data_IF_875226312654
#
_entry.id   IF_875226312654
#
_cell.length_a   1.000
_cell.length_b   1.000
_cell.length_c   1.000
_cell.angle_alpha   90.00
_cell.angle_beta   90.00
_cell.angle_gamma   90.00
#
_symmetry.space_group_name_H-M   'P 1'
#
loop_
_entity.id
_entity.type
_entity.pdbx_description
1 polymer ?
#
# COMPACT_ATOMS: atom_id res chain seq x y z
N UNK A 1 -14.26 37.16 2.69
CA UNK A 1 -14.77 36.18 2.97
C UNK A 1 -13.80 35.04 3.72
N UNK A 2 -13.22 35.48 5.08
CA UNK A 2 -12.36 34.55 6.00
C UNK A 2 -12.84 33.73 6.88
N UNK A 3 -13.85 34.65 7.33
CA UNK A 3 -14.21 33.98 8.79
C UNK A 3 -15.08 32.36 8.69
N UNK A 4 -15.70 32.40 7.32
CA UNK A 4 -16.69 31.03 6.90
C UNK A 4 -15.31 29.90 6.52
N UNK A 5 -13.95 30.39 5.69
CA UNK A 5 -13.52 29.25 5.34
C UNK A 5 -12.73 29.01 6.91
N UNK A 6 -12.26 29.93 7.55
CA UNK A 6 -11.76 29.99 8.51
C UNK A 6 -12.14 28.18 10.08
N UNK A 7 -14.18 28.63 10.15
CA UNK A 7 -14.80 27.46 10.51
C UNK A 7 -14.84 26.18 10.34
N UNK A 8 -14.85 25.95 8.83
CA UNK A 8 -15.04 25.06 8.16
C UNK A 8 -13.63 24.39 8.25
N UNK A 9 -12.40 24.67 8.23
CA UNK A 9 -11.36 24.49 8.50
C UNK A 9 -10.98 23.57 9.82
N UNK A 10 -11.39 24.65 10.60
CA UNK A 10 -11.26 23.99 12.16
C UNK A 10 -11.82 23.12 12.55
N UNK A 11 -13.25 22.82 11.74
CA UNK A 11 -14.50 21.81 11.94
C UNK A 11 -13.33 20.72 11.31
N UNK A 12 -12.81 20.69 9.93
CA UNK A 12 -11.90 19.55 9.37
C UNK A 12 -10.74 18.82 10.30
N UNK A 13 -10.60 19.51 11.12
CA UNK A 13 -9.04 19.49 11.70
C UNK A 13 -9.25 18.96 13.01
N UNK A 14 -10.80 19.41 13.99
CA UNK A 14 -11.17 19.54 14.85
C UNK A 14 -11.95 17.57 14.86
N UNK A 15 -12.16 17.29 13.71
CA UNK A 15 -12.83 16.19 12.92
C UNK A 15 -12.02 15.35 12.64
N UNK A 16 -10.42 15.60 12.12
CA UNK A 16 -9.25 14.19 12.23
C UNK A 16 -8.81 14.18 13.83
N UNK A 17 -8.56 15.21 15.04
CA UNK A 17 -8.36 14.91 16.13
C UNK A 17 -9.34 14.22 16.81
N UNK A 18 -10.78 14.01 16.46
CA UNK A 18 -12.04 13.06 17.40
C UNK A 18 -11.44 11.55 17.26
N UNK A 19 -11.37 11.07 18.29
CA UNK A 19 -10.91 9.46 18.47
C UNK A 19 -11.87 8.30 17.50
N UNK A 20 -12.72 9.11 16.52
CA UNK A 20 -13.38 8.59 15.44
C UNK A 20 -12.29 8.36 14.38
N UNK A 21 -11.91 9.88 14.23
CA UNK A 21 -11.06 9.90 13.09
C UNK A 21 -9.58 9.24 12.83
N UNK A 22 -9.45 9.03 14.11
CA UNK A 22 -7.87 8.61 14.17
C UNK A 22 -8.25 6.96 13.89
N UNK A 23 -9.44 6.27 14.70
CA UNK A 23 -10.27 4.75 14.76
C UNK A 23 -10.33 4.91 12.91
N UNK A 24 -10.77 5.57 11.98
CA UNK A 24 -11.12 5.11 10.88
C UNK A 24 -9.71 5.05 9.30
N UNK A 25 -8.68 6.13 10.66
CA UNK A 25 -6.93 6.22 9.70
C UNK A 25 -6.60 4.66 9.90
N UNK A 26 -6.76 4.33 11.27
CA UNK A 26 -6.25 2.99 11.74
C UNK A 26 -6.72 1.90 11.05
N UNK A 27 -8.12 2.12 11.28
CA UNK A 27 -9.11 0.78 9.90
C UNK A 27 -8.65 0.57 8.72
N UNK A 28 -8.18 2.20 7.63
CA UNK A 28 -7.83 1.56 6.35
C UNK A 28 -6.35 1.53 6.44
N UNK A 29 -5.57 2.12 7.19
CA UNK A 29 -4.79 0.64 7.24
C UNK A 29 -4.55 -0.40 7.51
N UNK A 30 -4.78 -0.63 7.98
CA UNK A 30 -4.78 -2.30 8.67
C UNK A 30 -5.90 -3.25 7.35
N UNK A 31 -6.63 -2.86 6.96
CA UNK A 31 -7.14 -2.91 5.37
C UNK A 31 -6.49 -3.04 3.92
N UNK A 32 -5.71 -2.09 4.19
CA UNK A 32 -4.62 -2.20 3.43
C UNK A 32 -3.74 -3.27 3.71
N UNK A 33 -3.06 -3.23 4.96
CA UNK A 33 -1.72 -4.42 5.47
C UNK A 33 -2.67 -5.44 4.75
N UNK A 34 -4.15 -5.87 5.06
CA UNK A 34 -4.31 -6.89 5.25
C UNK A 34 -4.60 -7.74 3.73
N UNK A 35 -5.29 -6.62 3.00
CA UNK A 35 -4.81 -6.89 1.57
C UNK A 35 -4.13 -7.55 0.94
N UNK A 36 -2.84 -6.98 1.77
CA UNK A 36 -1.60 -7.26 0.76
C UNK A 36 -1.16 -8.35 1.33
N UNK A 37 -1.39 -9.27 2.56
CA UNK A 37 -0.86 -10.12 2.91
C UNK A 37 -2.18 -11.21 2.54
N UNK A 38 -3.30 -11.06 1.92
CA UNK A 38 -4.05 -12.27 0.90
C UNK A 38 -3.04 -12.36 -0.24
N UNK A 39 -2.79 -11.43 -1.18
CA UNK A 39 -2.28 -11.36 -2.20
C UNK A 39 -0.80 -12.17 -2.31
N UNK A 40 -0.09 -11.93 -1.05
CA UNK A 40 1.36 -12.19 -0.49
C UNK A 40 0.78 -14.07 -0.46
N UNK A 41 -0.01 -14.39 -0.03
CA UNK A 41 -0.52 -15.73 0.81
C UNK A 41 -0.94 -16.81 -0.79
N UNK A 42 -1.96 -15.80 -1.27
CA UNK A 42 -1.98 -16.35 -2.71
C UNK A 42 -0.99 -16.63 -3.67
N UNK A 43 0.08 -15.94 -3.73
CA UNK A 43 1.20 -15.50 -4.46
C UNK A 43 2.02 -17.51 -3.58
N UNK A 44 2.28 -17.16 -2.59
CA UNK A 44 3.11 -18.13 -2.11
C UNK A 44 2.47 -19.40 -2.25
N UNK A 45 0.97 -19.20 -1.88
CA UNK A 45 0.28 -21.11 -2.10
C UNK A 45 0.25 -21.64 -3.76
N UNK A 46 0.24 -20.77 -4.76
CA UNK A 46 0.77 -20.57 -6.12
C UNK A 46 1.93 -21.09 -6.15
N UNK A 47 3.05 -20.29 -5.76
CA UNK A 47 4.42 -20.90 -5.69
C UNK A 47 4.92 -22.21 -5.66
N UNK A 48 4.38 -22.35 -3.98
CA UNK A 48 4.34 -23.80 -3.14
C UNK A 48 3.98 -24.77 -4.33
N UNK A 49 2.34 -24.36 -4.78
CA UNK A 49 1.94 -25.55 -5.95
C UNK A 49 2.63 -26.10 -7.19
N UNK A 50 2.84 -24.96 -7.34
CA UNK A 50 3.84 -25.00 -8.62
C UNK A 50 5.58 -25.97 -8.17
N UNK A 51 6.26 -25.73 -7.05
CA UNK A 51 7.04 -26.40 -6.64
C UNK A 51 7.07 -27.83 -6.26
N UNK A 52 5.94 -28.13 -5.63
CA UNK A 52 5.24 -29.65 -5.22
C UNK A 52 5.11 -30.15 -6.45
N UNK A 53 4.18 -29.52 -7.08
CA UNK A 53 3.63 -30.47 -8.53
C UNK A 53 5.15 -30.66 -9.59
N UNK A 54 6.04 -30.18 -9.52
CA UNK A 54 7.19 -29.84 -10.29
C UNK A 54 7.79 -31.23 -9.51
N UNK A 55 8.23 -31.32 -8.01
CA UNK A 55 8.80 -32.36 -7.51
C UNK A 55 8.36 -33.70 -7.31
N UNK A 56 7.07 -33.58 -7.32
CA UNK A 56 5.95 -34.79 -8.05
C UNK A 56 6.18 -35.47 -9.29
N UNK A 57 6.61 -34.35 -9.96
CA UNK A 57 6.94 -34.42 -11.60
C UNK A 57 8.05 -34.52 -12.44
N UNK A 58 8.56 -35.02 -11.42
CA UNK A 58 10.17 -35.58 -11.53
C UNK A 58 10.60 -36.44 -12.10
N UNK A 59 9.34 -36.70 -12.40
CA UNK A 59 9.41 -38.65 -13.31
C UNK A 59 8.63 -37.68 -14.87
N UNK A 60 8.38 -37.05 -15.17
CA UNK A 60 7.92 -36.35 -16.67
C UNK A 60 8.03 -35.37 -16.76
N UNK A 61 9.19 -35.12 -17.59
CA UNK A 61 9.57 -34.21 -18.81
C UNK A 61 10.04 -33.10 -18.04
N UNK A 62 11.48 -32.65 -18.14
CA UNK A 62 12.43 -31.02 -18.07
C UNK A 62 11.63 -30.03 -18.93
N UNK A 63 10.88 -30.53 -20.08
CA UNK A 63 10.77 -29.51 -21.01
C UNK A 63 9.77 -28.47 -21.09
N UNK A 64 8.76 -28.31 -19.86
CA UNK A 64 7.83 -27.57 -18.83
C UNK A 64 8.58 -26.64 -18.07
N UNK A 65 9.28 -26.97 -17.82
CA UNK A 65 10.32 -26.16 -16.71
C UNK A 65 10.78 -24.76 -17.15
N UNK A 66 11.28 -25.35 -18.40
CA UNK A 66 12.19 -24.27 -19.18
C UNK A 66 11.61 -23.63 -19.69
N UNK A 67 9.66 -23.86 -19.93
CA UNK A 67 9.21 -22.97 -20.79
C UNK A 67 9.08 -21.25 -20.58
N UNK A 68 9.64 -20.64 -21.27
CA UNK A 68 9.73 -19.19 -21.09
C UNK A 68 8.32 -18.47 -20.30
N UNK A 69 7.11 -19.36 -20.83
CA UNK A 69 5.77 -18.39 -20.37
C UNK A 69 5.78 -19.01 -18.40
N UNK A 70 6.42 -19.76 -17.73
CA UNK A 70 6.73 -20.02 -16.51
C UNK A 70 6.97 -19.39 -15.82
N UNK A 71 8.20 -18.44 -16.47
CA UNK A 71 9.19 -18.16 -15.52
C UNK A 71 8.38 -16.42 -15.98
N UNK A 72 7.75 -15.77 -16.89
CA UNK A 72 6.74 -14.80 -17.19
C UNK A 72 5.79 -14.47 -16.33
N UNK A 73 5.21 -15.53 -15.88
CA UNK A 73 4.27 -15.04 -14.60
C UNK A 73 4.33 -14.90 -13.69
N UNK A 74 5.36 -15.76 -13.09
CA UNK A 74 6.20 -15.78 -11.52
C UNK A 74 6.83 -14.25 -12.03
N UNK A 75 7.87 -13.40 -12.86
CA UNK A 75 8.15 -12.30 -12.71
C UNK A 75 7.69 -10.92 -12.71
N UNK A 76 6.80 -11.08 -13.94
CA UNK A 76 5.26 -9.88 -13.84
C UNK A 76 4.79 -9.81 -12.57
N UNK A 77 3.98 -11.00 -11.96
CA UNK A 77 3.63 -10.94 -10.77
C UNK A 77 4.89 -10.38 -9.75
N UNK A 78 5.51 -11.20 -9.46
CA UNK A 78 6.71 -10.60 -8.63
C UNK A 78 6.93 -8.89 -8.35
N UNK A 79 7.25 -8.34 -9.73
CA UNK A 79 6.88 -6.70 -9.91
C UNK A 79 5.42 -6.40 -9.47
N UNK A 80 4.60 -7.23 -9.86
CA UNK A 80 3.16 -7.00 -9.19
C UNK A 80 3.35 -6.94 -7.65
N UNK A 81 3.44 -7.58 -7.17
CA UNK A 81 3.67 -7.76 -6.25
C UNK A 81 4.07 -7.02 -5.02
N UNK A 82 5.64 -6.71 -5.46
CA UNK A 82 6.97 -5.73 -5.02
C UNK A 82 6.25 -3.98 -4.94
N UNK A 83 5.20 -3.70 -6.43
CA UNK A 83 4.89 -2.79 -6.35
C UNK A 83 4.04 -2.27 -5.56
N UNK A 84 3.08 -3.27 -5.64
CA UNK A 84 1.94 -3.04 -4.26
C UNK A 84 2.21 -3.02 -2.96
N UNK A 85 3.33 -4.40 -2.34
CA UNK A 85 3.77 -4.14 -1.05
C UNK A 85 4.57 -2.85 -1.03
N UNK A 86 5.49 -1.96 -1.90
CA UNK A 86 5.95 -0.62 -2.01
C UNK A 86 4.41 0.47 -1.97
N UNK A 87 3.29 -0.02 -2.54
CA UNK A 87 2.30 1.30 -1.79
C UNK A 87 2.14 0.54 -0.44
N UNK A 88 1.39 0.19 -0.04
CA UNK A 88 0.56 -0.72 1.66
C UNK A 88 2.23 -0.48 2.30
N UNK A 89 3.16 -0.44 1.98
CA UNK A 89 4.30 -0.51 3.33
C UNK A 89 5.47 0.49 3.01
N UNK A 90 5.55 1.42 1.65
CA UNK A 90 6.62 2.04 1.12
C UNK A 90 6.51 3.54 1.85
N UNK A 91 5.16 3.85 2.38
CA UNK A 91 4.72 5.00 3.55
C UNK A 91 5.77 5.04 4.28
N UNK A 92 4.88 3.39 5.51
CA UNK A 92 5.84 3.07 6.49
C UNK A 92 7.77 2.69 6.57
N UNK A 93 8.53 2.36 5.60
CA UNK A 93 9.36 1.58 5.55
C UNK A 93 10.34 2.72 5.11
N UNK A 94 9.85 3.55 4.10
CA UNK A 94 11.01 5.28 3.07
C UNK A 94 10.42 6.49 3.81
N UNK A 95 9.45 6.78 4.20
CA UNK A 95 8.85 7.50 4.89
C UNK A 95 8.62 7.78 6.12
N UNK A 96 9.46 7.98 7.14
CA UNK A 96 9.22 7.57 8.47
C UNK A 96 7.65 9.08 9.62
N UNK A 97 7.47 8.76 10.49
CA UNK A 97 5.92 9.51 10.89
C UNK A 97 6.47 10.97 10.91
N UNK A 98 7.54 11.38 10.43
CA UNK A 98 8.34 12.45 10.38
C UNK A 98 7.93 13.41 9.30
N UNK A 99 8.05 12.61 8.18
CA UNK A 99 7.78 12.87 6.72
C UNK A 99 6.10 13.02 6.56
N UNK A 100 5.04 12.48 6.97
CA UNK A 100 3.64 12.63 7.22
C UNK A 100 3.00 13.84 7.94
N UNK A 101 4.14 13.78 8.67
CA UNK A 101 3.99 15.11 9.78
C UNK A 101 4.36 16.73 9.03
N UNK A 102 5.37 16.48 8.44
CA UNK A 102 6.24 17.49 8.03
C UNK A 102 5.13 18.04 6.22
N UNK A 103 4.60 16.77 5.54
CA UNK A 103 3.68 17.02 4.55
C UNK A 103 2.44 17.77 5.00
N UNK A 104 1.93 17.28 6.02
CA UNK A 104 0.79 17.87 6.67
C UNK A 104 0.72 19.37 7.36
N UNK A 105 1.90 19.89 7.72
CA UNK A 105 2.44 21.34 7.87
C UNK A 105 3.27 21.75 6.62
N UNK A 106 3.50 21.35 5.64
CA UNK A 106 3.11 21.58 3.96
C UNK A 106 2.07 22.53 3.43
N UNK A 107 0.74 20.80 3.72
CA UNK A 107 -0.11 21.29 3.08
C UNK A 107 -0.92 22.77 3.69
N UNK A 108 -0.78 22.93 5.18
CA UNK A 108 -1.47 23.74 5.80
C UNK A 108 -0.85 24.85 5.60
N UNK A 109 0.67 24.86 5.58
CA UNK A 109 1.34 26.97 5.08
C UNK A 109 0.94 26.99 3.99
N UNK A 110 1.04 26.13 2.52
CA UNK A 110 0.61 26.36 1.17
C UNK A 110 -1.06 26.95 1.52
N UNK A 111 -1.62 26.86 1.86
CA UNK A 111 -3.04 27.07 2.56
C UNK A 111 -3.18 28.40 2.66
N UNK A 112 -2.47 28.71 3.96
CA UNK A 112 -2.18 30.00 4.14
C UNK A 112 -1.98 31.05 3.39
N UNK A 113 -0.75 30.91 2.49
CA UNK A 113 -0.36 31.21 1.44
C UNK A 113 -1.33 31.68 -0.01
N UNK A 114 -1.66 30.97 0.00
CA UNK A 114 -2.83 30.99 -1.39
C UNK A 114 -3.87 32.30 -0.74
N UNK A 115 -4.21 32.56 0.28
CA UNK A 115 -5.30 33.01 1.23
C UNK A 115 -4.68 34.57 1.27
N UNK A 116 -4.21 34.93 1.11
CA UNK A 116 -3.25 36.26 0.94
C UNK A 116 -3.04 36.94 -0.88
N UNK A 117 -3.10 36.07 -1.45
CA UNK A 117 -3.44 36.73 -3.16
C UNK A 117 -4.60 36.90 -3.33
#
# INVERSE_FOLDING_TARGET
MGRLRRRLFENTVSGIDSPDARYDMAYKRVKRIKGFYIHLLVYVLVNAFILISIFNRSMIGDEVFWQWQTWNTVFFWGIGLMAHGLSVFGRNIFFGPDWEENKIKEFMDKDKDNKWE
#
